data_IF_401327682372
#
_entry.id   IF_401327682372
#
_cell.length_a   1.000
_cell.length_b   1.000
_cell.length_c   1.000
_cell.angle_alpha   90.00
_cell.angle_beta   90.00
_cell.angle_gamma   90.00
#
_symmetry.space_group_name_H-M   'P 1'
#
loop_
_entity.id
_entity.type
_entity.pdbx_description
1 polymer ?
#
# COMPACT_ATOMS: atom_id res chain seq x y z
N UNK A 1 -11.33 -1.73 1.76
CA UNK A 1 -10.32 -1.81 0.64
C UNK A 1 -10.69 -0.45 -0.24
N UNK A 2 -11.97 -0.62 -1.29
CA UNK A 2 -13.18 0.25 -2.39
C UNK A 2 -12.54 1.80 -1.53
N UNK A 3 -12.59 2.43 -0.51
CA UNK A 3 -12.70 3.48 -0.19
C UNK A 3 -10.96 4.17 -0.37
N UNK A 4 -10.03 3.05 -0.21
CA UNK A 4 -8.63 3.57 -0.46
C UNK A 4 -8.40 3.70 -1.72
N UNK A 5 -9.21 3.32 -3.24
CA UNK A 5 -9.41 3.20 -4.13
C UNK A 5 -10.02 4.66 -4.67
N UNK A 6 -11.05 4.57 -4.15
CA UNK A 6 -11.70 5.88 -4.50
C UNK A 6 -10.92 7.62 -4.03
N UNK A 7 -10.69 7.31 -2.73
CA UNK A 7 -9.41 8.62 -2.19
C UNK A 7 -8.38 8.61 -2.96
N UNK A 8 -7.64 7.59 -3.46
CA UNK A 8 -6.91 7.66 -4.75
C UNK A 8 -7.11 8.45 -5.82
N UNK A 9 -8.38 8.15 -6.80
CA UNK A 9 -8.48 8.53 -7.52
C UNK A 9 -8.75 9.77 -7.85
N UNK A 10 -9.44 10.53 -6.02
CA UNK A 10 -9.70 11.91 -6.22
C UNK A 10 -8.51 12.60 -5.37
N UNK A 11 -7.63 12.17 -5.68
CA UNK A 11 -6.54 13.16 -5.10
C UNK A 11 -5.50 13.06 -6.65
N UNK A 12 -5.69 12.29 -7.56
CA UNK A 12 -4.77 11.89 -8.54
C UNK A 12 -5.40 13.65 -9.46
N UNK A 13 -4.33 14.29 -10.01
CA UNK A 13 -4.52 15.58 -10.42
C UNK A 13 -4.90 16.42 -9.86
N UNK A 14 -5.32 16.33 -8.26
CA UNK A 14 -6.14 17.43 -7.73
C UNK A 14 -5.17 17.90 -6.76
N UNK A 15 -3.96 17.53 -6.68
CA UNK A 15 -2.73 17.88 -5.53
C UNK A 15 -2.03 19.16 -6.09
N UNK A 16 -1.46 19.44 -5.36
CA UNK A 16 -0.69 20.92 -5.71
C UNK A 16 0.63 20.26 -5.73
N UNK A 17 1.70 19.27 -5.24
CA UNK A 17 2.77 19.23 -5.28
C UNK A 17 2.86 17.47 -5.60
N UNK A 18 3.43 17.47 -6.83
CA UNK A 18 3.82 15.70 -7.65
C UNK A 18 3.62 14.79 -6.94
N UNK A 19 4.37 14.79 -5.69
CA UNK A 19 4.51 13.75 -4.51
C UNK A 19 3.07 12.99 -4.35
N UNK A 20 1.68 14.03 -4.20
CA UNK A 20 0.74 13.34 -4.21
C UNK A 20 -0.10 12.37 -5.17
N UNK A 21 0.44 13.01 -6.48
CA UNK A 21 -0.11 11.66 -7.34
C UNK A 21 0.85 10.43 -7.49
N UNK A 22 2.18 11.01 -7.11
CA UNK A 22 3.17 9.71 -7.08
C UNK A 22 3.00 8.69 -6.36
N UNK A 23 2.46 9.15 -4.92
CA UNK A 23 1.40 8.31 -4.19
C UNK A 23 0.28 7.33 -4.45
N UNK A 24 -0.66 8.22 -4.85
CA UNK A 24 -2.04 8.07 -5.54
C UNK A 24 -1.69 7.07 -6.79
N UNK A 25 -0.69 6.93 -7.87
CA UNK A 25 -0.88 6.07 -8.59
C UNK A 25 -0.85 4.70 -7.95
N UNK A 26 0.61 4.33 -7.45
CA UNK A 26 1.25 2.53 -6.90
C UNK A 26 -0.47 2.56 -5.95
N UNK A 27 -0.98 3.58 -5.19
CA UNK A 27 -2.21 2.84 -4.11
C UNK A 27 -3.45 2.47 -4.97
N UNK A 28 -3.66 3.13 -6.20
CA UNK A 28 -4.59 2.75 -7.25
C UNK A 28 -4.65 1.35 -7.79
N UNK A 29 -3.01 1.25 -8.08
CA UNK A 29 -2.84 0.10 -9.15
C UNK A 29 -2.59 -1.31 -7.63
N UNK A 30 -2.10 -0.91 -6.53
CA UNK A 30 -2.27 -1.68 -5.51
C UNK A 30 -3.67 -2.50 -5.53
N UNK A 31 -4.48 -2.04 -5.09
CA UNK A 31 -5.95 -2.16 -5.18
C UNK A 31 -6.38 -3.02 -6.08
N UNK A 32 -6.21 -2.36 -7.89
CA UNK A 32 -6.33 -2.79 -8.53
C UNK A 32 -5.91 -4.64 -8.83
N UNK A 33 -4.57 -4.57 -8.43
CA UNK A 33 -4.00 -5.84 -9.09
C UNK A 33 -3.77 -6.80 -7.94
N UNK A 34 -3.43 -6.23 -6.79
CA UNK A 34 -3.69 -6.84 -5.35
C UNK A 34 -4.47 -7.22 -4.23
N UNK A 35 -5.46 -6.81 -4.84
CA UNK A 35 -7.16 -6.95 -4.11
C UNK A 35 -7.23 -8.04 -2.83
N UNK A 36 -6.86 -8.92 -3.81
CA UNK A 36 -7.41 -10.23 -3.14
C UNK A 36 -5.97 -10.57 -2.32
N UNK A 37 -4.43 -10.30 -2.01
CA UNK A 37 -3.97 -10.00 -0.56
C UNK A 37 -4.28 -9.22 0.53
N UNK A 38 -4.85 -8.07 0.01
CA UNK A 38 -5.49 -7.53 1.09
C UNK A 38 -6.57 -7.83 2.15
N UNK A 39 -7.72 -8.91 0.86
CA UNK A 39 -8.58 -9.27 1.69
C UNK A 39 -8.11 -10.80 2.08
N UNK A 40 -6.77 -11.57 1.67
CA UNK A 40 -6.39 -12.20 2.68
C UNK A 40 -6.10 -12.34 4.17
N UNK A 41 -5.05 -11.07 3.95
CA UNK A 41 -5.11 -10.60 5.25
C UNK A 41 -5.91 -10.10 6.39
N UNK A 42 -7.21 -9.57 6.09
CA UNK A 42 -7.94 -9.42 6.91
C UNK A 42 -9.14 -11.07 7.05
N UNK A 43 -8.94 -12.03 6.52
CA UNK A 43 -8.85 -13.50 6.20
C UNK A 43 -8.41 -14.15 7.22
N UNK A 44 -7.33 -13.21 7.60
CA UNK A 44 -6.25 -14.07 8.95
C UNK A 44 -5.22 -14.81 8.36
N UNK A 45 -4.90 -14.61 6.68
CA UNK A 45 -3.89 -15.28 5.88
C UNK A 45 -2.58 -14.25 5.98
N UNK A 46 -1.72 -13.84 7.05
CA UNK A 46 -0.48 -13.24 7.06
C UNK A 46 0.40 -12.93 5.45
N UNK A 47 1.15 -11.46 5.66
CA UNK A 47 2.15 -12.00 4.36
C UNK A 47 2.68 -13.16 4.21
N UNK A 48 2.74 -13.90 2.82
CA UNK A 48 3.50 -14.39 2.45
C UNK A 48 4.98 -14.24 2.20
N UNK A 49 5.40 -12.53 2.36
CA UNK A 49 6.39 -12.39 2.28
C UNK A 49 7.13 -11.53 3.87
N UNK A 50 6.60 -11.96 4.90
CA UNK A 50 6.44 -11.80 6.53
C UNK A 50 8.14 -11.79 6.56
N UNK A 51 8.86 -13.07 6.42
CA UNK A 51 10.10 -13.43 7.01
C UNK A 51 11.05 -12.97 6.05
N UNK A 52 11.07 -12.23 4.70
CA UNK A 52 11.58 -11.47 4.04
C UNK A 52 11.99 -9.94 3.57
N UNK A 53 10.63 -9.65 4.57
CA UNK A 53 10.27 -8.23 4.54
C UNK A 53 10.86 -7.51 6.19
N UNK A 54 10.99 -8.65 6.96
CA UNK A 54 11.61 -8.35 8.44
C UNK A 54 13.20 -7.70 7.96
N UNK A 55 13.00 -6.57 8.20
CA UNK A 55 14.11 -5.30 8.56
C UNK A 55 14.72 -6.18 10.05
N UNK A 56 15.56 -7.36 9.73
CA UNK A 56 15.82 -7.86 10.87
C UNK A 56 17.07 -6.50 11.55
N UNK A 57 16.68 -5.73 12.66
CA UNK A 57 17.13 -4.80 13.32
C UNK A 57 18.74 -4.28 12.59
N UNK A 58 18.59 -3.69 12.21
CA UNK A 58 19.50 -2.53 12.19
C UNK A 58 20.11 -2.13 13.32
N UNK A 59 21.57 -2.53 13.68
CA UNK A 59 22.18 -2.67 14.87
C UNK A 59 22.48 -0.70 15.36
N UNK A 60 21.45 0.46 14.31
CA UNK A 60 21.97 1.38 14.35
C UNK A 60 20.85 2.13 15.68
N UNK A 61 19.81 1.72 16.61
CA UNK A 61 18.76 2.07 17.39
C UNK A 61 19.17 1.76 18.88
N UNK A 62 20.55 1.23 18.91
CA UNK A 62 21.24 1.37 20.63
C UNK A 62 21.91 2.57 21.37
#
# INVERSE_FOLDING_TARGET
IDNIQYLSENMLGRTFCPLGDAAAMPTIAFVKKFRKEFEDHLEGRPCPFETAGRVEQLPVFA
#
